data_IF_264311574151
#
_entry.id   IF_264311574151
#
_cell.length_a   1.000
_cell.length_b   1.000
_cell.length_c   1.000
_cell.angle_alpha   90.00
_cell.angle_beta   90.00
_cell.angle_gamma   90.00
#
_symmetry.space_group_name_H-M   'P 1'
#
loop_
_entity.id
_entity.type
_entity.pdbx_description
1 polymer ?
#
# COMPACT_ATOMS: atom_id res chain seq x y z
N UNK A 1 11.55 2.28 8.59
CA UNK A 1 11.05 2.76 9.46
C UNK A 1 11.67 3.61 10.25
N UNK A 2 12.88 3.40 11.24
CA UNK A 2 13.71 4.54 11.56
C UNK A 2 14.56 5.52 11.06
N UNK A 3 15.04 4.88 9.77
CA UNK A 3 15.21 5.99 8.71
C UNK A 3 14.57 7.09 7.94
N UNK A 4 13.62 6.89 7.82
CA UNK A 4 12.67 7.82 7.33
C UNK A 4 11.44 8.22 8.58
N UNK A 5 11.47 7.88 9.82
CA UNK A 5 10.33 8.18 10.76
C UNK A 5 8.72 8.27 9.84
N UNK A 6 7.83 7.47 9.26
CA UNK A 6 6.76 7.84 8.61
C UNK A 6 5.80 7.72 9.93
N UNK A 7 4.89 8.86 10.25
CA UNK A 7 3.79 9.03 11.26
C UNK A 7 2.94 7.54 11.02
N UNK A 8 2.54 7.21 9.73
CA UNK A 8 1.29 6.26 9.38
C UNK A 8 2.34 4.83 8.48
N UNK A 9 1.89 4.14 8.78
CA UNK A 9 2.30 2.94 7.46
C UNK A 9 1.42 2.30 7.03
N UNK A 10 0.83 1.77 5.81
CA UNK A 10 0.11 1.16 4.91
C UNK A 10 0.67 -0.10 4.19
N UNK A 11 -0.07 -1.06 4.23
CA UNK A 11 0.32 -1.82 3.70
C UNK A 11 -1.01 -2.41 2.83
N UNK A 12 -0.38 -3.46 1.53
CA UNK A 12 -1.62 -4.61 1.18
C UNK A 12 -2.19 -5.82 2.24
N UNK A 13 -3.34 -5.69 2.56
CA UNK A 13 -4.11 -7.29 2.72
C UNK A 13 -3.98 -8.39 1.74
N UNK A 14 -3.30 -8.91 2.54
CA UNK A 14 -3.04 -10.39 1.66
C UNK A 14 -4.30 -11.54 2.17
N UNK A 15 -5.43 -11.10 1.35
CA UNK A 15 -6.45 -11.71 2.03
C UNK A 15 -6.83 -13.84 1.09
N UNK A 16 -5.92 -13.44 0.02
CA UNK A 16 -6.35 -14.75 -0.88
C UNK A 16 -5.30 -15.34 -1.23
N UNK A 17 -4.72 -16.12 -0.28
CA UNK A 17 -3.66 -17.28 -0.70
C UNK A 17 -4.12 -18.46 -0.98
N UNK A 18 -3.89 -19.00 -2.23
CA UNK A 18 -4.54 -20.00 -3.04
C UNK A 18 -3.47 -21.81 -2.96
N UNK A 19 -2.27 -21.09 -2.52
CA UNK A 19 -1.56 -22.14 -2.28
C UNK A 19 -0.99 -21.97 -0.59
N UNK A 20 -1.44 -23.04 0.34
CA UNK A 20 -1.02 -23.09 1.18
C UNK A 20 0.69 -23.29 1.78
N UNK A 21 1.63 -23.56 0.86
CA UNK A 21 3.01 -23.58 1.07
C UNK A 21 3.31 -21.34 0.68
N UNK A 22 2.90 -21.08 -0.03
CA UNK A 22 2.90 -19.50 -0.26
C UNK A 22 2.17 -18.56 0.74
N UNK A 23 1.14 -19.63 1.54
CA UNK A 23 0.04 -18.54 2.96
C UNK A 23 1.13 -18.58 3.79
N UNK A 24 1.67 -20.05 4.23
CA UNK A 24 3.05 -19.99 5.19
C UNK A 24 4.05 -18.83 5.00
N UNK A 25 4.75 -18.65 3.94
CA UNK A 25 5.87 -18.31 3.65
C UNK A 25 4.92 -16.54 3.46
N UNK A 26 4.42 -16.42 3.13
CA UNK A 26 3.67 -14.61 3.30
C UNK A 26 3.28 -14.33 4.83
N UNK A 27 1.99 -15.45 5.41
CA UNK A 27 2.38 -15.35 6.91
C UNK A 27 3.54 -14.77 7.94
N UNK A 28 4.49 -15.67 7.49
CA UNK A 28 5.88 -15.18 8.35
C UNK A 28 6.44 -14.01 7.64
N UNK A 29 6.55 -13.42 6.16
CA UNK A 29 6.86 -12.35 6.07
C UNK A 29 5.94 -11.05 6.86
N UNK A 30 4.80 -11.38 6.76
CA UNK A 30 3.86 -10.33 7.67
C UNK A 30 3.87 -10.14 9.04
N UNK A 31 3.89 -11.57 9.44
CA UNK A 31 4.36 -11.95 11.18
C UNK A 31 5.88 -10.40 11.27
N UNK A 32 6.82 -10.65 10.63
CA UNK A 32 7.93 -9.84 10.51
C UNK A 32 7.39 -8.64 10.69
N UNK A 33 7.00 -7.92 9.43
CA UNK A 33 6.66 -6.87 9.12
C UNK A 33 5.83 -5.99 10.62
N UNK A 34 4.15 -6.78 10.79
CA UNK A 34 3.46 -6.60 12.17
C UNK A 34 4.63 -6.51 13.25
N UNK A 35 5.10 -7.16 13.65
CA UNK A 35 6.40 -6.93 14.45
C UNK A 35 7.34 -6.23 14.60
N UNK A 36 7.98 -5.68 13.32
CA UNK A 36 8.73 -4.74 13.23
C UNK A 36 7.92 -3.13 13.53
N UNK A 37 6.28 -2.94 12.74
CA UNK A 37 5.85 -2.15 12.89
C UNK A 37 5.58 -1.87 14.51
N UNK A 38 5.14 -2.36 14.82
CA UNK A 38 4.45 -2.72 16.61
C UNK A 38 5.82 -2.05 17.27
N UNK A 39 6.65 -2.73 17.03
CA UNK A 39 8.34 -2.07 17.88
C UNK A 39 8.50 -0.63 17.89
N UNK A 40 8.10 -0.29 16.51
CA UNK A 40 8.31 1.54 16.60
C UNK A 40 7.15 2.10 16.50
N UNK A 41 6.13 1.72 17.30
CA UNK A 41 4.48 2.37 17.71
C UNK A 41 3.90 3.30 16.95
N UNK A 42 4.18 2.80 15.54
CA UNK A 42 3.79 3.09 14.23
C UNK A 42 2.34 2.94 13.82
N UNK A 43 1.23 3.71 13.76
CA UNK A 43 -0.18 2.99 13.33
C UNK A 43 0.19 2.30 11.79
N UNK A 44 -0.37 1.16 11.62
CA UNK A 44 -0.45 0.58 10.52
C UNK A 44 -1.91 0.16 10.18
N UNK A 45 -2.11 0.36 8.92
CA UNK A 45 -3.21 0.44 8.22
C UNK A 45 -2.92 -0.61 6.83
N UNK A 46 -4.25 -1.28 6.82
CA UNK A 46 -4.77 -2.41 5.58
C UNK A 46 -5.17 -1.92 4.93
N UNK A 47 -4.74 -2.60 3.46
CA UNK A 47 -5.65 -2.37 2.20
C UNK A 47 -5.72 -3.32 1.19
N UNK A 48 -7.27 -3.53 0.68
CA UNK A 48 -6.89 -5.02 -0.52
C UNK A 48 -6.75 -4.37 -1.57
N UNK A 49 -6.12 -5.23 -2.47
CA UNK A 49 -5.59 -5.25 -3.60
C UNK A 49 -6.86 -4.22 -4.28
N UNK A 50 -7.93 -4.12 -4.14
CA UNK A 50 -9.04 -3.89 -4.84
C UNK A 50 -9.06 -2.54 -4.35
N UNK A 51 -8.49 -1.81 -3.21
CA UNK A 51 -8.90 -0.68 -2.78
C UNK A 51 -7.84 0.21 -3.20
N UNK A 52 -6.15 -0.62 -3.33
CA UNK A 52 -5.35 0.13 -3.66
C UNK A 52 -5.75 0.43 -4.98
N UNK A 53 -5.80 -0.61 -5.78
CA UNK A 53 -6.42 -0.45 -7.85
C UNK A 53 -7.15 1.18 -7.25
N UNK A 54 -8.61 0.95 -6.88
CA UNK A 54 -9.60 1.52 -7.25
C UNK A 54 -8.92 2.90 -6.97
N UNK A 55 -8.06 3.74 -6.03
CA UNK A 55 -7.76 4.59 -5.11
C UNK A 55 -6.90 5.17 -6.16
N UNK A 56 -5.98 4.66 -6.87
CA UNK A 56 -4.89 4.96 -8.22
C UNK A 56 -5.54 5.03 -9.20
N UNK A 57 -6.50 4.23 -9.57
CA UNK A 57 -6.77 4.22 -11.43
C UNK A 57 -8.20 4.71 -11.41
N UNK A 58 -9.06 5.28 -10.54
CA UNK A 58 -10.48 5.00 -9.90
C UNK A 58 -11.55 3.73 -10.40
N UNK A 59 -11.03 2.95 -10.33
CA UNK A 59 -11.65 1.28 -11.12
C UNK A 59 -11.02 0.19 -10.17
N UNK A 60 -11.39 -0.77 -9.75
CA UNK A 60 -10.67 -2.09 -9.15
C UNK A 60 -9.88 -3.08 -9.68
N UNK A 61 -10.36 -2.82 -10.88
CA UNK A 61 -9.64 -3.97 -12.11
C UNK A 61 -8.43 -3.66 -12.79
N UNK A 62 -8.18 -2.77 -12.63
CA UNK A 62 -6.47 -1.80 -13.30
C UNK A 62 -5.70 -3.28 -13.10
N UNK A 63 -4.64 -3.39 -13.92
CA UNK A 63 -3.56 -4.16 -14.03
C UNK A 63 -2.30 -3.86 -13.82
N UNK A 64 -1.83 -4.63 -13.20
CA UNK A 64 -0.53 -3.89 -12.57
C UNK A 64 0.28 -2.85 -13.42
N UNK A 65 0.18 -2.71 -14.77
CA UNK A 65 1.28 -1.67 -15.69
C UNK A 65 0.20 -0.41 -15.36
N UNK A 66 -0.89 -0.35 -15.76
CA UNK A 66 -1.91 0.63 -15.55
C UNK A 66 -2.17 1.33 -13.81
N UNK A 67 -1.43 0.29 -13.16
CA UNK A 67 -1.19 0.99 -11.73
C UNK A 67 0.16 2.26 -11.47
N UNK A 68 1.57 1.23 -12.04
CA UNK A 68 2.61 1.65 -12.39
C UNK A 68 2.73 3.06 -13.12
N UNK A 69 1.76 3.37 -14.58
CA UNK A 69 1.48 4.59 -15.09
C UNK A 69 0.99 5.52 -14.27
N UNK A 70 -0.05 5.22 -13.46
CA UNK A 70 -0.63 6.12 -13.02
C UNK A 70 0.04 6.45 -11.53
N UNK A 71 0.49 6.13 -11.11
CA UNK A 71 1.50 6.40 -9.77
C UNK A 71 2.16 7.40 -10.63
N UNK A 72 3.37 7.27 -11.59
CA UNK A 72 4.23 7.37 -11.79
C UNK A 72 3.61 9.25 -12.18
N UNK A 73 2.24 9.69 -13.11
CA UNK A 73 1.22 10.54 -13.38
C UNK A 73 0.96 11.15 -12.21
N UNK A 74 0.64 10.76 -11.19
CA UNK A 74 0.09 11.21 -10.00
C UNK A 74 1.14 11.87 -9.02
N UNK A 75 2.39 11.21 -8.92
CA UNK A 75 3.67 11.74 -8.09
C UNK A 75 4.75 12.06 -8.85
N UNK A 76 4.44 12.59 -10.08
CA UNK A 76 5.55 13.26 -11.09
C UNK A 76 6.94 12.33 -11.14
N UNK A 77 6.56 11.25 -11.20
CA UNK A 77 7.80 10.64 -11.99
C UNK A 77 8.44 10.34 -12.87
N UNK A 78 9.86 10.98 -13.05
CA UNK A 78 10.02 10.62 -14.42
C UNK A 78 11.10 9.55 -14.77
N UNK A 79 11.37 8.86 -13.93
CA UNK A 79 11.89 7.82 -14.32
C UNK A 79 10.66 6.44 -14.57
N UNK A 80 11.33 6.21 -15.86
CA UNK A 80 11.04 4.91 -16.88
C UNK A 80 11.06 3.69 -16.40
N UNK A 81 11.96 3.17 -15.88
CA UNK A 81 12.61 2.09 -15.15
C UNK A 81 11.99 1.97 -13.01
N UNK A 82 10.90 2.55 -13.17
CA UNK A 82 10.92 2.05 -11.61
C UNK A 82 10.57 1.24 -11.63
N UNK A 83 10.96 0.20 -9.89
CA UNK A 83 10.65 -1.45 -9.80
C UNK A 83 9.08 -1.40 -9.87
N UNK A 84 8.78 -2.19 -9.94
CA UNK A 84 7.32 -3.35 -9.90
C UNK A 84 7.38 -2.64 -7.84
N UNK A 85 8.15 -3.56 -7.12
CA UNK A 85 7.95 -3.28 -6.12
C UNK A 85 7.48 -1.75 -5.24
N UNK A 86 8.54 -0.86 -5.77
CA UNK A 86 8.63 0.37 -5.76
C UNK A 86 7.27 0.79 -5.79
N UNK A 87 6.62 0.64 -7.34
CA UNK A 87 5.29 1.01 -7.58
C UNK A 87 3.97 0.74 -6.75
N UNK A 88 4.21 -0.39 -6.27
CA UNK A 88 3.29 -1.56 -5.42
C UNK A 88 3.44 -0.47 -3.91
N UNK A 89 4.67 -0.46 -2.97
CA UNK A 89 4.74 0.33 -2.32
C UNK A 89 3.94 1.26 -2.19
N UNK A 90 4.16 2.58 -3.38
CA UNK A 90 3.90 4.16 -3.17
C UNK A 90 2.35 3.83 -3.57
N UNK A 91 1.91 3.07 -4.37
CA UNK A 91 -0.01 2.73 -4.98
C UNK A 91 -0.08 2.09 -3.28
N UNK A 92 0.11 1.68 -2.57
CA UNK A 92 -0.11 1.13 -0.50
C UNK A 92 -0.06 3.02 -0.36
N UNK A 93 0.78 3.59 -0.32
CA UNK A 93 0.60 4.66 0.31
C UNK A 93 -0.21 5.91 -0.20
N UNK A 94 -0.40 5.85 -1.23
CA UNK A 94 -1.28 7.17 -2.51
C UNK A 94 -2.45 6.28 -1.98
N UNK A 95 -2.98 5.36 -1.90
CA UNK A 95 -4.59 4.76 -1.66
C UNK A 95 -4.53 5.32 0.18
N UNK A 96 -3.38 5.28 1.07
CA UNK A 96 -3.65 5.68 2.30
C UNK A 96 -4.16 6.98 2.30
N UNK A 97 -3.60 7.88 1.93
CA UNK A 97 -3.26 9.26 2.13
C UNK A 97 -5.08 9.76 1.36
N UNK A 98 -5.43 8.99 0.63
CA UNK A 98 -6.50 9.45 0.01
C UNK A 98 -7.76 8.95 0.60
N UNK A 99 -7.88 7.60 1.63
CA UNK A 99 -8.61 7.58 3.13
C UNK A 99 -8.63 8.16 3.61
N UNK A 100 -7.59 8.77 3.93
CA UNK A 100 -7.33 9.86 5.05
C UNK A 100 -8.02 11.13 5.17
N UNK A 101 -7.84 11.44 3.91
CA UNK A 101 -8.24 13.27 3.28
C UNK A 101 -9.66 12.50 3.39
N UNK A 102 -10.24 11.53 2.47
CA UNK A 102 -11.98 11.48 2.80
C UNK A 102 -12.16 11.34 4.51
N UNK A 103 -11.86 10.76 5.87
CA UNK A 103 -12.53 10.83 6.81
C UNK A 103 -12.17 11.95 7.42
N UNK A 104 -10.84 12.83 7.62
CA UNK A 104 -11.56 13.81 7.75
C UNK A 104 -12.03 14.94 7.50
N UNK A 105 -11.99 14.94 5.95
CA UNK A 105 -13.31 15.70 5.59
C UNK A 105 -14.87 15.27 6.09
N UNK A 106 -14.93 14.08 6.25
CA UNK A 106 -16.34 13.69 7.11
C UNK A 106 -16.39 13.95 8.26
N UNK A 107 -15.58 13.91 8.89
CA UNK A 107 -15.63 14.07 10.43
C UNK A 107 -15.49 16.02 10.82
N UNK A 108 -15.39 16.79 9.32
CA UNK A 108 -15.63 18.32 9.99
C UNK A 108 -14.55 18.91 10.45
N UNK A 109 -13.30 18.47 10.28
CA UNK A 109 -12.33 18.96 10.87
C UNK A 109 -11.40 19.83 9.79
#
# INVERSE_FOLDING_TARGET
>A
IKTYGPDEIAIENLFYARNIKTAITLGQVRGAVLIAVASNQCPLYEYSALEIKKAVTGYGRADKNQVQIMIKTLLHIQDENMEEDASDALAAAFCHLNSRIFLDRIKGT
#
